data_IF_425124593760
#
_entry.id   IF_425124593760
#
_cell.length_a   1.000
_cell.length_b   1.000
_cell.length_c   1.000
_cell.angle_alpha   90.00
_cell.angle_beta   90.00
_cell.angle_gamma   90.00
#
_symmetry.space_group_name_H-M   'P 1'
#
loop_
_entity.id
_entity.type
_entity.pdbx_description
1 polymer ?
#
# COMPACT_ATOMS: atom_id res chain seq x y z
N UNK A 1 4.98 33.13 -16.02
CA UNK A 1 5.21 32.00 -16.10
C UNK A 1 5.64 31.47 -15.04
N UNK A 2 6.76 32.06 -14.39
CA UNK A 2 7.74 30.80 -13.38
C UNK A 2 7.28 30.65 -12.31
N UNK A 3 6.49 31.25 -11.42
CA UNK A 3 6.42 31.37 -10.13
C UNK A 3 5.46 30.29 -9.62
N UNK A 4 4.22 29.92 -10.68
CA UNK A 4 3.37 28.59 -10.60
C UNK A 4 3.85 27.04 -10.50
N UNK A 5 5.48 27.30 -11.09
CA UNK A 5 5.88 26.21 -11.45
C UNK A 5 6.89 25.60 -9.70
N UNK A 6 7.44 26.62 -9.12
CA UNK A 6 8.61 26.74 -8.26
C UNK A 6 7.07 26.69 -6.62
N UNK A 7 6.18 27.00 -6.81
CA UNK A 7 5.23 26.65 -6.38
C UNK A 7 4.49 25.24 -5.96
N UNK A 8 4.50 25.10 -6.98
CA UNK A 8 3.75 23.47 -7.39
C UNK A 8 5.12 22.13 -6.95
N UNK A 9 6.04 22.87 -7.51
CA UNK A 9 7.79 21.97 -6.90
C UNK A 9 7.67 21.49 -4.91
N UNK A 10 7.82 23.13 -5.04
CA UNK A 10 7.96 23.22 -3.19
C UNK A 10 6.84 22.31 -2.57
N UNK A 11 5.22 22.04 -3.14
CA UNK A 11 3.98 21.80 -2.61
C UNK A 11 4.53 20.16 -2.60
N UNK A 12 4.75 19.89 -3.99
CA UNK A 12 5.16 18.39 -3.84
C UNK A 12 6.45 17.75 -3.07
N UNK A 13 7.96 18.49 -3.11
CA UNK A 13 8.57 17.83 -1.97
C UNK A 13 8.13 18.02 -0.86
N UNK A 14 7.52 19.10 0.11
CA UNK A 14 6.47 18.98 0.80
C UNK A 14 5.67 17.67 1.38
N UNK A 15 4.94 16.75 0.23
CA UNK A 15 4.26 16.20 0.61
C UNK A 15 4.86 14.97 0.35
N UNK A 16 6.36 14.61 -0.36
CA UNK A 16 6.80 13.31 -0.37
C UNK A 16 7.94 13.88 1.20
N UNK A 17 8.55 14.27 1.49
CA UNK A 17 8.94 14.39 2.99
C UNK A 17 8.41 14.10 4.32
N UNK A 18 6.89 14.53 4.19
CA UNK A 18 5.67 14.55 4.77
C UNK A 18 5.72 13.11 5.12
N UNK A 19 5.77 11.94 3.75
CA UNK A 19 5.18 10.65 3.33
C UNK A 19 5.93 10.06 3.56
N UNK A 20 7.47 10.30 3.91
CA UNK A 20 8.48 9.74 3.86
C UNK A 20 8.93 9.78 5.70
N UNK A 21 8.62 11.10 6.79
CA UNK A 21 8.41 11.62 7.84
C UNK A 21 7.73 10.58 8.76
N UNK A 22 6.71 9.49 8.55
CA UNK A 22 5.70 8.61 9.29
C UNK A 22 5.21 9.95 10.11
N UNK A 23 5.44 11.03 10.23
CA UNK A 23 4.51 12.08 10.67
C UNK A 23 3.13 12.27 10.39
N UNK A 24 2.43 12.54 11.96
CA UNK A 24 0.59 13.44 11.39
C UNK A 24 0.74 14.50 10.49
N UNK A 25 -0.16 14.87 10.00
CA UNK A 25 -0.37 16.11 9.35
C UNK A 25 -0.20 17.30 10.17
N UNK A 26 -0.74 17.28 10.88
CA UNK A 26 -0.87 18.30 12.31
C UNK A 26 1.05 18.71 12.74
N UNK A 27 1.44 17.02 13.15
CA UNK A 27 3.04 17.29 14.03
C UNK A 27 3.82 17.78 12.71
N UNK A 28 3.92 17.46 11.27
CA UNK A 28 4.90 17.99 10.20
C UNK A 28 4.28 19.26 10.09
N UNK A 29 3.45 19.83 9.86
CA UNK A 29 3.35 21.37 9.79
C UNK A 29 3.63 22.05 11.25
N UNK A 30 3.56 21.66 12.23
CA UNK A 30 4.35 22.31 13.54
C UNK A 30 5.74 22.08 13.25
N UNK A 31 5.99 20.87 12.62
CA UNK A 31 8.16 21.08 12.65
C UNK A 31 8.29 21.86 11.12
N UNK A 32 7.53 21.88 10.51
CA UNK A 32 8.24 22.83 9.29
C UNK A 32 7.41 24.42 9.07
N UNK A 33 6.39 24.63 10.44
CA UNK A 33 6.35 26.30 10.32
C UNK A 33 5.39 26.24 9.17
N UNK A 34 4.24 24.87 8.64
CA UNK A 34 3.62 25.31 7.87
C UNK A 34 1.94 25.67 8.59
N UNK A 35 1.02 26.19 7.56
CA UNK A 35 -0.19 26.28 7.86
C UNK A 35 -1.26 24.94 7.37
N UNK A 36 -1.57 24.02 8.57
CA UNK A 36 -2.34 23.19 8.56
C UNK A 36 -3.43 23.25 7.39
N UNK A 37 -4.27 24.54 7.20
CA UNK A 37 -4.82 24.53 6.01
C UNK A 37 -4.63 24.78 4.52
N UNK A 38 -3.22 25.21 4.26
CA UNK A 38 -2.78 24.97 3.30
C UNK A 38 -1.85 23.34 2.65
N UNK A 39 -1.15 22.73 3.87
CA UNK A 39 -1.11 21.60 3.79
C UNK A 39 -1.79 20.10 3.21
N UNK A 40 -3.14 20.85 4.34
CA UNK A 40 -3.96 19.79 4.15
C UNK A 40 -4.88 19.95 2.57
N UNK A 41 -4.54 21.03 2.15
CA UNK A 41 -4.82 21.29 0.59
C UNK A 41 -3.98 20.42 -0.25
N UNK A 42 -3.26 20.58 -0.05
CA UNK A 42 -1.44 19.81 -0.69
C UNK A 42 -1.73 18.48 -0.66
N UNK A 43 -2.21 18.03 0.45
CA UNK A 43 -2.44 16.81 0.74
C UNK A 43 -3.29 16.05 0.21
N UNK A 44 -4.64 16.48 -0.39
CA UNK A 44 -6.13 16.27 -0.88
C UNK A 44 -5.75 16.22 -2.54
N UNK A 45 -5.19 17.46 -2.51
CA UNK A 45 -4.24 17.25 -3.90
C UNK A 45 -3.72 16.12 -4.72
N UNK A 46 -2.63 15.70 -3.87
CA UNK A 46 -1.83 14.76 -4.01
C UNK A 46 -2.25 13.34 -3.80
N UNK A 47 -3.07 12.89 -2.94
CA UNK A 47 -3.71 11.95 -2.51
C UNK A 47 -4.55 11.07 -3.69
N UNK A 48 -5.31 12.36 -4.43
CA UNK A 48 -6.51 11.75 -5.16
C UNK A 48 -6.10 11.70 -6.78
N UNK A 49 -4.47 11.61 -6.84
CA UNK A 49 -3.76 11.80 -8.22
C UNK A 49 -3.48 9.92 -8.19
N UNK A 50 -2.75 9.51 -6.84
CA UNK A 50 -2.01 7.84 -7.32
C UNK A 50 -3.30 7.33 -7.18
N UNK A 51 -4.88 7.24 -7.03
CA UNK A 51 -6.12 6.45 -6.81
C UNK A 51 -7.04 7.43 -7.81
N UNK A 52 -7.25 7.50 -9.40
CA UNK A 52 -8.35 7.16 -9.64
C UNK A 52 -9.16 5.94 -9.16
N UNK A 53 -9.35 5.37 -7.76
CA UNK A 53 -10.68 4.52 -7.83
C UNK A 53 -11.21 5.00 -6.44
N UNK A 54 -12.19 5.78 -6.94
CA UNK A 54 -13.36 6.07 -5.84
C UNK A 54 -12.90 5.36 -4.27
N UNK A 55 -12.40 5.81 -3.69
CA UNK A 55 -12.60 6.07 -2.07
C UNK A 55 -13.92 5.25 -1.57
N UNK A 56 -14.21 3.82 -1.44
CA UNK A 56 -15.42 3.75 -0.43
C UNK A 56 -15.25 4.18 0.89
N UNK A 57 -16.00 5.11 1.12
CA UNK A 57 -15.95 5.27 2.72
C UNK A 57 -16.63 3.61 3.37
N UNK A 58 -15.85 2.70 3.66
CA UNK A 58 -16.28 1.89 4.46
C UNK A 58 -14.89 1.66 5.55
N UNK A 59 -15.53 1.38 6.61
CA UNK A 59 -14.33 1.10 7.84
C UNK A 59 -13.40 0.42 7.64
N UNK A 60 -13.20 -0.60 6.72
CA UNK A 60 -12.28 -1.61 6.42
C UNK A 60 -10.83 -0.86 5.46
N UNK A 61 -10.13 -1.16 6.10
CA UNK A 61 -8.72 -0.82 5.41
C UNK A 61 -8.37 -1.92 3.88
N UNK A 62 -8.35 -1.36 2.89
CA UNK A 62 -7.96 -1.81 1.54
C UNK A 62 -6.36 -2.59 1.87
N UNK A 63 -6.42 -3.84 1.93
CA UNK A 63 -4.81 -4.57 2.51
C UNK A 63 -5.24 -5.34 0.57
N UNK A 64 -3.59 -4.79 0.27
CA UNK A 64 -3.44 -5.78 -1.29
C UNK A 64 -2.88 -7.12 -0.77
N UNK A 65 -3.66 -7.93 -1.32
CA UNK A 65 -2.78 -9.23 -1.15
C UNK A 65 -1.72 -9.58 -2.28
N UNK A 66 -0.75 -9.94 -2.10
CA UNK A 66 0.14 -10.64 -3.24
C UNK A 66 0.13 -11.76 -3.68
N UNK A 67 -0.97 -11.62 -4.74
CA UNK A 67 -1.32 -13.04 -5.46
C UNK A 67 0.07 -14.07 -5.62
N UNK A 68 0.14 -15.47 -5.19
CA UNK A 68 1.19 -16.19 -5.56
C UNK A 68 1.04 -16.63 -6.87
N UNK A 69 0.36 -16.01 -7.42
CA UNK A 69 0.52 -16.57 -9.09
C UNK A 69 -0.34 -18.10 -9.41
N UNK A 70 -0.22 -18.77 -9.77
CA UNK A 70 -0.98 -20.29 -10.15
C UNK A 70 0.03 -21.29 -9.25
N UNK A 71 -0.72 -21.91 -8.03
CA UNK A 71 0.25 -23.54 -7.88
C UNK A 71 0.79 -24.25 -8.55
N UNK A 72 2.05 -24.63 -8.47
CA UNK A 72 2.38 -25.49 -9.44
C UNK A 72 2.35 -26.97 -8.80
N UNK A 73 1.74 -26.71 -7.47
CA UNK A 73 1.26 -28.01 -7.02
C UNK A 73 0.26 -28.71 -6.36
N UNK A 74 -0.88 -29.51 -6.27
CA UNK A 74 -1.81 -29.31 -5.01
C UNK A 74 -2.22 -30.51 -4.71
N UNK A 75 -2.33 -30.73 -3.31
CA UNK A 75 -2.51 -32.02 -2.13
C UNK A 75 -3.50 -31.77 -1.79
N UNK A 76 -4.80 -32.81 -2.26
CA UNK A 76 -5.83 -33.32 -1.59
C UNK A 76 -5.71 -34.51 -0.36
N UNK A 77 -6.19 -33.94 0.54
CA UNK A 77 -6.32 -34.84 2.12
C UNK A 77 -7.68 -35.62 1.94
N UNK A 78 -7.95 -36.63 2.79
CA UNK A 78 -8.96 -37.34 2.86
C UNK A 78 -10.15 -36.29 3.58
N UNK A 79 -9.87 -35.85 4.30
CA UNK A 79 -10.71 -35.05 5.21
C UNK A 79 -11.63 -33.86 4.17
N UNK A 80 -10.70 -33.61 2.90
CA UNK A 80 -10.93 -32.64 1.87
C UNK A 80 -10.39 -31.05 2.26
N UNK A 81 -9.23 -31.22 2.99
CA UNK A 81 -8.14 -30.37 2.75
C UNK A 81 -7.41 -30.61 1.63
N UNK A 82 -7.26 -28.86 0.95
CA UNK A 82 -6.10 -28.71 -0.42
C UNK A 82 -5.01 -27.86 -0.20
N UNK A 83 -3.97 -28.69 0.19
CA UNK A 83 -2.49 -27.97 0.24
C UNK A 83 -1.92 -27.29 -1.00
N UNK A 84 -2.27 -25.88 -1.18
CA UNK A 84 -1.38 -25.69 -2.68
C UNK A 84 -0.13 -24.78 -2.53
N UNK A 85 0.59 -25.51 -3.63
CA UNK A 85 2.68 -24.96 -3.09
C UNK A 85 2.57 -24.21 -4.84
N UNK A 86 3.12 -23.12 -4.15
CA UNK A 86 4.04 -22.37 -4.93
C UNK A 86 5.32 -22.07 -5.39
N UNK A 87 5.88 -23.28 -4.73
CA UNK A 87 7.27 -22.79 -5.01
C UNK A 87 7.45 -24.86 -5.08
N UNK A 88 8.83 -25.23 -5.64
CA UNK A 88 9.16 -26.37 -6.21
C UNK A 88 9.23 -26.81 -4.43
N UNK A 89 8.95 -28.53 -3.96
CA UNK A 89 8.65 -29.21 -2.83
C UNK A 89 9.24 -30.28 -3.38
N UNK A 90 10.07 -30.94 -2.14
CA UNK A 90 10.77 -32.57 -1.90
C UNK A 90 9.67 -33.66 -1.96
N UNK A 91 10.03 -34.42 -3.22
CA UNK A 91 9.13 -35.57 -3.35
C UNK A 91 8.46 -36.42 -1.96
N UNK A 92 9.25 -36.69 -1.30
CA UNK A 92 9.93 -37.42 0.32
C UNK A 92 8.80 -36.42 1.41
N UNK A 93 8.96 -35.10 1.09
CA UNK A 93 8.09 -33.80 1.74
C UNK A 93 6.73 -34.42 1.62
N UNK A 94 6.16 -33.93 0.31
CA UNK A 94 4.96 -34.38 -0.18
C UNK A 94 4.22 -35.67 0.36
N UNK A 95 4.80 -36.64 -0.11
CA UNK A 95 4.61 -38.11 0.83
C UNK A 95 4.23 -38.36 2.22
N UNK A 96 5.62 -37.31 2.95
CA UNK A 96 4.36 -37.53 4.60
C UNK A 96 2.89 -36.39 4.73
N UNK A 97 2.89 -35.66 4.13
CA UNK A 97 1.62 -34.59 4.19
C UNK A 97 0.35 -35.25 3.64
N UNK A 98 0.41 -36.90 3.03
CA UNK A 98 -0.71 -37.67 2.26
C UNK A 98 -1.05 -38.38 3.75
N UNK A 99 0.09 -38.62 4.86
CA UNK A 99 -0.61 -39.38 6.06
C UNK A 99 -1.85 -38.98 6.72
#
# INVERSE_FOLDING_TARGET
MEATNNLQTAMRDHFDNWQLSGLSQIGYCSLHGLSFAKFNYWVRKFRGKRDAAPVPQSGFLSVSVSSLGTPILEVTRKDGQVLRFYRGADAGFVKSLLD
#
